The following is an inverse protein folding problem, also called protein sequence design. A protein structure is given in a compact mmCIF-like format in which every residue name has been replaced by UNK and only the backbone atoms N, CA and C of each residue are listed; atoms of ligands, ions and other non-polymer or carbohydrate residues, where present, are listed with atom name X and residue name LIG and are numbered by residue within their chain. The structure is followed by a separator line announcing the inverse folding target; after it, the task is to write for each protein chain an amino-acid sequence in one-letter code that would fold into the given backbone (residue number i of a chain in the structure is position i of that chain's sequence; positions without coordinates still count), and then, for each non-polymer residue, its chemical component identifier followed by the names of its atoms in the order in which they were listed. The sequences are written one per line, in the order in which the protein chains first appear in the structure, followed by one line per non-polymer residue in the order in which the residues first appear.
data_IF_583429633323
#
_entry.id   IF_583429633323
#
_cell.length_a   1.000
_cell.length_b   1.000
_cell.length_c   1.000
_cell.angle_alpha   90.00
_cell.angle_beta   90.00
_cell.angle_gamma   90.00
#
_symmetry.space_group_name_H-M   'P 1'
#
loop_
_entity.id
_entity.type
_entity.pdbx_description
1 polymer ?
#
# COMPACT_ATOMS: atom_id res chain seq x y z
N UNK A 1 -8.95 -12.21 20.45
CA UNK A 1 -9.12 -13.50 19.63
C UNK A 1 -8.12 -14.65 19.07
N UNK A 2 -8.47 -16.03 18.73
CA UNK A 2 -7.18 -17.04 19.03
C UNK A 2 -6.35 -16.02 17.95
N UNK A 3 -4.55 -16.87 18.77
CA UNK A 3 -3.38 -16.02 17.88
C UNK A 3 -2.96 -16.46 17.01
N UNK A 4 -3.15 -17.76 17.08
CA UNK A 4 -3.44 -18.33 15.39
C UNK A 4 -4.52 -17.59 14.24
N UNK A 5 -5.79 -17.41 14.02
CA UNK A 5 -6.46 -16.74 13.19
C UNK A 5 -5.75 -15.23 12.71
N UNK A 6 -4.98 -14.82 13.67
CA UNK A 6 -4.71 -13.47 12.95
C UNK A 6 -3.76 -13.73 11.96
N UNK A 7 -3.18 -14.45 12.25
CA UNK A 7 -2.19 -14.70 10.75
C UNK A 7 -3.08 -14.93 9.58
N UNK A 8 -3.79 -16.09 9.49
CA UNK A 8 -4.48 -15.82 8.40
C UNK A 8 -5.80 -14.90 7.86
N UNK A 9 -5.69 -13.86 8.84
CA UNK A 9 -6.29 -12.49 8.54
C UNK A 9 -5.38 -11.47 8.07
N UNK A 10 -4.12 -11.78 8.71
CA UNK A 10 -3.24 -10.34 8.29
C UNK A 10 -2.82 -10.80 6.72
N UNK A 11 -2.45 -12.58 6.37
CA UNK A 11 -2.46 -12.84 5.18
C UNK A 11 -3.43 -12.95 3.92
N UNK A 12 -4.76 -13.00 4.22
CA UNK A 12 -5.92 -12.44 3.76
C UNK A 12 -6.30 -11.12 3.42
N UNK A 13 -6.15 -10.13 4.34
CA UNK A 13 -5.92 -8.53 4.12
C UNK A 13 -4.73 -8.17 2.89
N UNK A 14 -3.99 -8.87 3.05
CA UNK A 14 -2.34 -8.30 2.09
C UNK A 14 -3.00 -8.85 1.08
N UNK A 15 -3.27 -9.83 0.70
CA UNK A 15 -3.85 -10.32 -0.75
C UNK A 15 -5.22 -9.79 -1.19
N UNK A 16 -5.99 -9.60 -0.47
CA UNK A 16 -7.30 -8.84 -1.24
C UNK A 16 -6.80 -7.48 -1.21
N UNK A 17 -6.03 -6.95 -1.33
CA UNK A 17 -5.41 -5.31 -1.63
C UNK A 17 -5.44 -5.43 -3.07
N UNK A 18 -4.54 -6.18 -3.47
CA UNK A 18 -4.55 -6.43 -4.92
C UNK A 18 -6.27 -6.56 -5.63
N UNK A 19 -6.92 -7.23 -5.01
CA UNK A 19 -8.26 -7.89 -5.82
C UNK A 19 -8.93 -6.60 -5.19
N UNK A 20 -9.04 -5.49 -4.40
CA UNK A 20 -9.92 -4.35 -4.63
C UNK A 20 -9.30 -3.37 -5.41
N UNK A 21 -7.77 -3.61 -5.38
CA UNK A 21 -7.53 -2.29 -6.50
C UNK A 21 -7.86 -2.77 -7.63
N UNK A 22 -7.87 -3.68 -8.30
CA UNK A 22 -8.42 -4.03 -9.95
C UNK A 22 -9.81 -4.37 -10.42
N UNK A 23 -10.79 -4.10 -9.34
CA UNK A 23 -12.09 -4.22 -9.20
C UNK A 23 -12.81 -3.01 -8.94
N UNK A 24 -12.13 -1.89 -8.35
CA UNK A 24 -13.28 -0.64 -8.47
C UNK A 24 -12.35 0.65 -8.96
N UNK A 25 -12.81 1.48 -9.95
CA UNK A 25 -12.13 2.83 -10.05
C UNK A 25 -12.22 3.87 -8.54
N UNK A 26 -11.44 4.79 -8.49
CA UNK A 26 -11.06 5.59 -7.96
C UNK A 26 -11.18 5.19 -6.11
N UNK A 27 -11.92 4.58 -5.73
CA UNK A 27 -12.94 5.07 -4.62
C UNK A 27 -12.09 3.79 -3.61
N UNK A 28 -11.88 2.37 -4.01
CA UNK A 28 -10.63 1.01 -3.41
C UNK A 28 -9.84 0.95 -2.99
N UNK A 29 -9.11 1.82 -3.35
CA UNK A 29 -7.71 1.93 -2.19
C UNK A 29 -8.28 2.77 -0.89
N UNK A 30 -8.94 3.26 -1.15
CA UNK A 30 -9.57 3.80 0.81
C UNK A 30 -10.33 2.80 1.35
N UNK A 31 -10.98 2.03 0.70
CA UNK A 31 -11.31 0.76 1.57
C UNK A 31 -9.86 -0.49 2.16
N UNK A 32 -9.16 -0.55 1.29
CA UNK A 32 -8.30 -1.81 1.68
C UNK A 32 -7.01 -0.71 2.70
N UNK A 33 -6.96 0.61 2.37
CA UNK A 33 -5.90 1.29 3.44
C UNK A 33 -7.24 1.17 5.00
N UNK A 34 -8.36 1.18 5.09
CA UNK A 34 -9.47 1.07 6.11
C UNK A 34 -8.77 0.03 6.47
N UNK A 35 -8.95 -1.35 5.82
CA UNK A 35 -8.81 -2.26 6.50
C UNK A 35 -7.25 -2.34 7.10
N UNK A 36 -6.81 -2.02 6.06
CA UNK A 36 -5.23 -2.20 7.18
C UNK A 36 -4.93 -1.29 8.72
N UNK A 37 -5.51 0.01 8.70
CA UNK A 37 -5.63 0.67 9.69
C UNK A 37 -6.77 -0.34 10.80
N UNK A 38 -7.46 -1.05 10.28
CA UNK A 38 -8.03 -1.76 11.73
C UNK A 38 -7.60 -3.17 12.15
N UNK A 39 -7.15 -3.59 11.35
CA UNK A 39 -6.27 -4.66 11.43
C UNK A 39 -4.72 -4.25 12.74
N UNK A 40 -3.76 -2.92 12.25
CA UNK A 40 -3.19 -2.75 13.00
C UNK A 40 -3.37 -2.42 14.52
N UNK A 41 -4.56 -1.72 14.65
CA UNK A 41 -5.32 -1.84 16.11
C UNK A 41 -5.80 -3.15 16.55
N UNK A 42 -6.33 -3.93 15.98
CA UNK A 42 -6.32 -5.59 16.24
C UNK A 42 -4.75 -6.09 16.50
N UNK A 43 -3.63 -5.57 16.20
CA UNK A 43 -2.52 -6.54 16.28
C UNK A 43 -2.09 -6.29 17.55
N UNK A 44 -2.41 -4.65 17.68
CA UNK A 44 -1.54 -3.97 18.93
C UNK A 44 -2.28 -4.51 20.13
N UNK A 45 -3.77 -5.29 20.34
CA UNK A 45 -4.27 -5.55 21.12
C UNK A 45 -3.97 -7.27 21.49
N UNK A 46 -3.62 -8.28 20.69
CA UNK A 46 -2.86 -9.25 20.20
C UNK A 46 -0.99 -9.73 20.61
N UNK A 47 -0.71 -10.32 21.50
CA UNK A 47 0.60 -10.43 21.54
C UNK A 47 0.96 -11.79 20.71
N UNK A 48 0.52 -12.18 19.16
CA UNK A 48 1.10 -13.06 18.31
C UNK A 48 2.67 -13.14 17.68
N UNK A 49 3.39 -13.80 18.07
CA UNK A 49 4.69 -14.06 17.88
C UNK A 49 4.85 -14.51 16.18
N UNK A 50 4.04 -14.37 15.22
CA UNK A 50 4.35 -14.72 13.95
C UNK A 50 4.79 -13.90 13.11
N UNK A 51 5.44 -14.30 12.08
CA UNK A 51 6.93 -13.70 11.27
C UNK A 51 5.48 -12.88 10.16
N UNK A 52 4.56 -13.10 10.00
CA UNK A 52 3.60 -12.44 8.86
C UNK A 52 2.81 -11.33 9.63
N UNK A 53 2.67 -11.25 11.18
CA UNK A 53 2.02 -10.24 11.92
C UNK A 53 3.10 -9.47 12.24
N UNK A 54 4.43 -9.82 13.09
CA UNK A 54 5.42 -9.18 12.73
C UNK A 54 5.84 -8.37 11.68
N UNK A 55 5.77 -8.92 10.35
CA UNK A 55 6.03 -8.00 9.32
C UNK A 55 5.32 -6.68 9.05
N UNK A 56 4.22 -6.85 8.95
CA UNK A 56 3.24 -5.75 9.17
C UNK A 56 3.10 -4.88 10.12
N UNK A 57 3.41 -5.59 11.33
CA UNK A 57 3.74 -4.54 11.89
C UNK A 57 4.92 -3.68 11.99
N UNK A 58 5.93 -4.25 11.60
CA UNK A 58 7.44 -3.31 11.37
C UNK A 58 7.52 -2.42 10.01
N UNK A 59 6.34 -2.78 8.75
CA UNK A 59 6.31 -2.23 8.02
C UNK A 59 5.23 -0.95 8.41
N UNK A 60 4.46 -1.18 8.96
CA UNK A 60 3.48 -0.06 9.05
C UNK A 60 3.30 1.01 10.41
N UNK A 61 4.42 0.24 11.52
CA UNK A 61 3.98 0.89 12.88
C UNK A 61 5.67 1.69 13.17
N UNK A 62 6.58 0.52 12.73
CA UNK A 62 7.55 1.21 13.17
C UNK A 62 8.59 1.33 11.79
N UNK A 63 8.22 1.43 10.88
CA UNK A 63 8.82 2.06 9.41
C UNK A 63 10.17 1.20 9.38
N UNK A 64 10.49 -0.08 9.89
CA UNK A 64 12.06 -0.42 9.84
C UNK A 64 11.93 -1.69 8.93
N UNK A 65 12.22 -1.07 7.71
CA UNK A 65 12.26 -1.92 6.59
C UNK A 65 13.51 -3.05 6.44
N UNK A 66 14.92 -3.42 7.19
CA UNK A 66 16.01 -4.02 7.14
C UNK A 66 14.87 -5.08 8.35
N UNK A 67 14.49 -4.85 9.35
CA UNK A 67 14.08 -5.73 10.18
C UNK A 67 12.47 -6.50 9.01
N UNK A 68 11.63 -5.98 8.44
CA UNK A 68 10.45 -6.27 7.65
C UNK A 68 11.17 -6.94 6.31
N UNK A 69 12.69 -6.84 6.04
CA UNK A 69 13.07 -7.92 4.76
C UNK A 69 13.57 -8.99 5.56
N UNK A 70 14.25 -9.06 6.79
CA UNK A 70 14.65 -10.16 7.40
C UNK A 70 13.13 -11.15 8.00
N UNK A 71 12.12 -10.87 8.61
CA UNK A 71 10.89 -11.12 8.25
C UNK A 71 10.14 -11.68 7.62
N UNK A 72 10.52 -11.57 6.25
CA UNK A 72 10.41 -11.49 4.61
C UNK A 72 10.74 -12.89 4.63
N UNK A 73 12.26 -13.03 4.39
CA UNK A 73 12.63 -13.81 4.41
C UNK A 73 12.23 -15.20 4.72
N UNK A 74 11.99 -15.15 6.62
CA UNK A 74 11.43 -16.31 7.17
C UNK A 74 9.62 -16.43 7.02
N UNK A 75 9.08 -15.44 6.70
CA UNK A 75 7.63 -15.27 6.22
C UNK A 75 7.25 -16.56 5.07
N UNK A 76 8.47 -16.47 4.04
CA UNK A 76 8.39 -17.72 2.86
C UNK A 76 8.31 -19.26 3.35
N UNK A 77 9.82 -19.37 4.30
CA UNK A 77 9.55 -20.28 4.63
C UNK A 77 8.22 -21.13 5.54
N UNK A 78 7.63 -19.96 6.04
CA UNK A 78 7.16 -20.81 7.09
C UNK A 78 5.18 -20.59 6.45
N UNK A 79 5.32 -19.80 5.34
CA UNK A 79 4.34 -19.76 4.44
C UNK A 79 4.19 -21.10 3.49
N UNK A 80 5.51 -21.85 3.12
CA UNK A 80 5.41 -23.04 2.51
C UNK A 80 4.70 -24.15 3.42
N UNK A 81 5.34 -24.37 4.49
CA UNK A 81 5.51 -24.86 5.67
C UNK A 81 3.71 -25.32 6.40
N UNK A 82 2.71 -24.63 5.56
CA UNK A 82 1.37 -23.91 5.89
C UNK A 82 0.58 -25.24 4.87
N UNK A 83 -0.48 -25.45 5.40
CA UNK A 83 -1.85 -26.22 4.53
C UNK A 83 -2.36 -25.62 3.58
N UNK A 84 -2.68 -24.35 4.22
CA UNK A 84 -3.60 -23.20 3.29
C UNK A 84 -3.21 -22.27 2.59
N UNK A 85 -1.97 -21.62 3.35
CA UNK A 85 -1.34 -20.92 2.61
C UNK A 85 -0.04 -20.95 1.31
N UNK A 86 0.99 -22.46 1.05
CA UNK A 86 1.57 -23.01 0.72
C UNK A 86 0.99 -22.65 -1.11
N UNK A 87 -0.39 -23.25 -1.80
CA UNK A 87 -0.65 -22.81 -2.62
C UNK A 87 -0.87 -20.88 -2.91
N UNK A 88 -0.86 -20.15 -2.40
CA UNK A 88 -0.54 -18.75 -2.77
C UNK A 88 0.45 -18.21 -2.24
N UNK A 89 1.81 -19.29 -1.55
CA UNK A 89 2.59 -18.39 -0.87
C UNK A 89 3.26 -17.64 -2.14
N UNK A 90 3.17 -17.96 -3.52
CA UNK A 90 4.09 -16.76 -4.12
C UNK A 90 3.24 -15.46 -4.68
N UNK A 91 2.32 -15.77 -4.47
CA UNK A 91 1.34 -14.70 -4.77
C UNK A 91 1.22 -13.77 -3.38
N UNK A 92 1.38 -14.35 -1.80
CA UNK A 92 1.76 -13.44 -1.28
C UNK A 92 2.83 -12.74 -0.92
N UNK A 93 3.98 -13.02 -1.67
CA UNK A 93 5.00 -12.89 -1.78
C UNK A 93 5.56 -11.90 -2.80
N UNK A 94 4.96 -11.59 -3.91
CA UNK A 94 4.76 -10.64 -5.13
C UNK A 94 3.78 -9.47 -4.22
N UNK A 95 2.83 -9.85 -3.26
CA UNK A 95 2.04 -8.65 -2.71
C UNK A 95 2.88 -7.79 -1.51
N UNK A 96 3.45 -8.81 -1.15
CA UNK A 96 4.44 -8.54 -0.04
C UNK A 96 5.51 -7.06 -0.15
N UNK A 97 5.98 -7.75 -1.65
CA UNK A 97 6.99 -6.57 -2.01
C UNK A 97 6.81 -5.69 -2.35
N UNK A 98 5.25 -5.49 -2.96
CA UNK A 98 4.39 -4.06 -3.73
C UNK A 98 4.39 -3.22 -2.26
N UNK A 99 3.92 -4.25 -1.51
CA UNK A 99 3.51 -3.33 0.04
C UNK A 99 4.75 -2.78 0.82
N UNK A 100 6.17 -3.21 0.29
CA UNK A 100 6.95 -2.56 0.73
C UNK A 100 7.50 -1.52 0.29
N UNK A 101 7.63 -1.75 -1.14
CA UNK A 101 7.55 -0.57 -2.55
C UNK A 101 6.60 0.41 -2.22
N UNK A 102 5.06 0.73 -2.08
CA UNK A 102 4.34 1.38 -1.65
C UNK A 102 4.22 2.09 -0.43
N UNK A 103 5.24 1.52 0.62
CA UNK A 103 5.34 1.93 1.97
C UNK A 103 6.86 2.91 1.79
N UNK A 104 7.92 2.34 1.02
CA UNK A 104 8.51 3.05 0.59
C UNK A 104 8.89 4.47 -0.02
N UNK A 105 8.16 4.13 -0.99
CA UNK A 105 7.65 5.13 -2.10
C UNK A 105 7.03 6.65 -1.41
N UNK A 106 5.87 6.28 -0.50
CA UNK A 106 5.35 7.35 0.20
C UNK A 106 6.08 8.26 1.27
N UNK A 107 6.95 7.44 1.75
CA UNK A 107 7.91 7.98 3.15
C UNK A 107 9.21 8.71 2.30
N UNK A 108 9.83 8.10 0.85
CA UNK A 108 10.94 9.05 0.45
C UNK A 108 11.04 9.86 -0.69
N UNK A 109 10.83 10.60 -1.03
CA UNK A 109 11.02 11.44 -1.96
C UNK A 109 12.40 10.63 -3.11
N UNK A 110 13.76 10.91 -2.64
CA UNK A 110 14.51 10.33 -4.04
C UNK A 110 15.32 8.81 -3.04
N UNK A 111 15.23 7.97 -3.96
CA UNK A 111 15.08 6.73 -3.47
C UNK A 111 16.01 5.72 -4.72
N UNK A 112 17.21 5.64 -4.15
CA UNK A 112 18.00 4.96 -5.13
C UNK A 112 17.65 3.64 -5.21
N UNK A 113 17.80 2.89 -6.84
CA UNK A 113 17.11 1.75 -6.92
C UNK A 113 18.27 0.15 -6.68
N UNK A 114 19.55 0.43 -6.08
CA UNK A 114 20.10 -0.53 -5.82
C UNK A 114 19.72 -0.68 -4.25
N UNK A 115 19.61 0.33 -3.57
CA UNK A 115 19.00 0.09 -2.25
C UNK A 115 17.35 -0.39 -1.84
N UNK A 116 16.84 0.04 -2.58
CA UNK A 116 15.44 -0.53 -3.04
C UNK A 116 15.41 -1.96 -3.21
N UNK A 117 15.79 -2.27 -3.68
CA UNK A 117 16.29 -3.97 -4.38
C UNK A 117 17.09 -4.57 -3.33
N UNK A 118 17.80 -4.30 -2.97
CA UNK A 118 18.68 -5.28 -1.62
C UNK A 118 17.62 -4.95 -0.26
N UNK A 119 16.38 -3.97 -0.32
CA UNK A 119 15.26 -4.44 0.54
C UNK A 119 14.05 -5.48 0.20
N UNK A 120 13.94 -5.47 -1.19
CA UNK A 120 12.83 -6.42 -1.88
C UNK A 120 13.21 -7.59 -1.84
N UNK A 121 14.36 -8.10 -1.50
CA UNK A 121 15.07 -9.50 -1.13
C UNK A 121 14.79 -10.56 -2.64
N UNK A 122 15.53 -9.78 -3.52
CA UNK A 122 15.26 -10.38 -5.14
C UNK A 122 17.13 -9.39 -5.52
N UNK A 123 16.93 -10.04 -6.58
CA UNK A 123 18.35 -10.02 -7.33
C UNK A 123 18.74 -8.60 -8.10
N UNK A 124 19.67 -7.88 -7.67
CA UNK A 124 19.43 -6.23 -7.88
C UNK A 124 19.26 -6.04 -9.44
N UNK A 125 19.51 -6.97 -10.49
CA UNK A 125 18.72 -7.11 -12.03
C UNK A 125 17.34 -7.23 -12.35
N UNK A 126 16.57 -7.47 -11.54
CA UNK A 126 15.34 -8.34 -11.39
C UNK A 126 14.78 -7.12 -10.68
N UNK A 127 14.86 -6.67 -9.83
CA UNK A 127 14.83 -5.59 -8.98
C UNK A 127 14.62 -4.44 -9.73
N UNK A 128 15.60 -3.81 -10.30
CA UNK A 128 15.22 -2.89 -10.93
C UNK A 128 13.99 -3.08 -12.06
N UNK A 129 13.73 -4.36 -12.85
CA UNK A 129 12.87 -4.53 -13.93
C UNK A 129 11.63 -4.13 -13.30
N UNK A 130 11.67 -4.91 -11.82
CA UNK A 130 10.11 -4.82 -11.26
C UNK A 130 9.74 -3.51 -10.79
N UNK A 131 10.75 -2.92 -10.64
CA UNK A 131 10.40 -1.32 -9.80
C UNK A 131 10.04 -0.52 -10.92
N UNK A 132 10.72 -0.71 -12.37
CA UNK A 132 10.02 -0.04 -12.97
C UNK A 132 8.59 -0.27 -13.73
N UNK A 133 8.53 -1.94 -13.51
CA UNK A 133 6.88 -2.37 -13.79
C UNK A 133 6.26 -2.02 -12.94
N UNK A 134 6.50 -2.18 -11.67
CA UNK A 134 5.39 -2.04 -10.46
C UNK A 134 5.18 -0.07 -10.53
N UNK A 135 6.29 1.10 -10.63
CA UNK A 135 5.73 2.38 -11.02
C UNK A 135 4.82 2.47 -12.26
N UNK A 136 5.02 1.78 -13.30
CA UNK A 136 4.35 1.80 -14.52
C UNK A 136 2.54 1.55 -14.27
N UNK A 137 2.43 0.50 -13.30
CA UNK A 137 1.43 -0.17 -12.94
C UNK A 137 0.68 0.73 -11.85
N UNK A 138 1.49 0.94 -11.00
CA UNK A 138 0.97 1.60 -9.79
C UNK A 138 0.47 3.37 -10.41
N UNK A 139 0.51 3.63 -11.31
CA UNK A 139 0.74 4.68 -11.77
C UNK A 139 0.76 5.68 -11.07
N UNK A 140 1.80 5.63 -9.75
CA UNK A 140 2.54 6.72 -9.32
C UNK A 140 2.99 8.03 -10.19
N UNK A 141 3.06 8.95 -9.73
CA UNK A 141 3.96 9.96 -9.95
C UNK A 141 5.32 10.13 -9.98
N UNK A 142 5.91 9.57 -10.69
CA UNK A 142 7.39 9.86 -10.32
C UNK A 142 8.01 9.32 -11.33
N UNK A 143 9.49 9.70 -11.73
CA UNK A 143 10.46 10.70 -12.43
C UNK A 143 11.51 9.59 -11.82
N UNK A 144 11.73 8.89 -13.21
CA UNK A 144 13.41 7.56 -13.47
C UNK A 144 14.32 8.61 -13.71
N UNK A 145 15.49 8.71 -13.10
CA UNK A 145 16.72 9.19 -13.31
C UNK A 145 17.93 7.86 -13.55
N UNK A 146 17.60 7.30 -14.79
CA UNK A 146 18.39 6.87 -15.30
C UNK A 146 20.14 6.86 -15.05
N UNK A 147 20.65 7.94 -15.18
CA UNK A 147 21.92 8.56 -15.49
C UNK A 147 22.34 8.39 -13.42
N UNK A 148 21.46 8.89 -12.42
CA UNK A 148 22.00 8.74 -10.82
C UNK A 148 21.41 7.28 -10.47
N UNK A 149 20.81 6.31 -11.22
CA UNK A 149 20.01 5.30 -10.60
C UNK A 149 18.67 5.50 -9.65
N UNK A 150 18.17 6.45 -9.86
CA UNK A 150 17.46 7.36 -9.04
C UNK A 150 15.97 7.47 -8.82
N UNK A 151 14.73 6.95 -8.56
CA UNK A 151 13.35 7.35 -8.94
C UNK A 151 13.41 8.79 -7.89
N UNK A 152 12.89 9.80 -8.05
CA UNK A 152 12.35 10.90 -7.34
C UNK A 152 10.77 10.88 -7.59
N UNK A 153 10.21 11.21 -6.45
CA UNK A 153 8.94 10.92 -6.44
C UNK A 153 8.33 12.04 -6.85
N UNK A 154 7.02 12.35 -7.11
CA UNK A 154 6.69 13.62 -7.64
C UNK A 154 5.90 14.57 -6.62
N UNK A 155 6.46 15.47 -6.32
CA UNK A 155 5.89 16.02 -4.81
C UNK A 155 4.28 16.22 -4.89
N UNK A 156 3.55 15.49 -4.57
CA UNK A 156 2.10 15.79 -4.58
C UNK A 156 1.74 16.63 -3.78
N UNK A 157 2.01 17.89 -3.76
CA UNK A 157 2.20 19.54 -2.81
C UNK A 157 0.37 19.61 -4.00
N UNK A 158 -0.25 19.11 -3.97
CA UNK A 158 -1.56 19.94 -4.53
C UNK A 158 -1.69 21.38 -3.95
N UNK A 159 -1.64 22.32 -5.39
CA UNK A 159 -1.41 23.72 -4.88
C UNK A 159 -2.46 24.43 -3.95
N UNK A 160 -1.98 25.36 -3.04
CA UNK A 160 -3.35 25.95 -2.13
C UNK A 160 -4.20 26.05 -3.04
N UNK A 161 -4.21 26.94 -4.56
CA UNK A 161 -4.89 27.17 -5.25
C UNK A 161 -6.19 26.30 -5.82
N UNK A 162 -5.36 25.41 -5.95
CA UNK A 162 -6.14 23.41 -6.70
C UNK A 162 -6.96 23.03 -5.47
N UNK A 163 -6.34 23.09 -4.30
CA UNK A 163 -7.17 22.46 -3.03
C UNK A 163 -8.44 23.65 -3.01
N UNK A 164 -8.07 25.23 -3.00
CA UNK A 164 -9.42 26.06 -3.02
C UNK A 164 -10.33 25.68 -4.18
N UNK A 165 -9.85 25.49 -5.56
CA UNK A 165 -10.67 25.24 -6.44
C UNK A 165 -11.81 23.92 -6.52
N UNK A 166 -10.86 22.92 -6.41
CA UNK A 166 -11.30 21.83 -5.75
C UNK A 166 -13.03 22.10 -4.94
N UNK A 167 -12.72 22.29 -3.84
CA UNK A 167 -13.51 22.48 -2.22
C UNK A 167 -14.62 23.51 -2.92
N UNK A 168 -14.46 24.55 -3.92
CA UNK A 168 -14.98 25.33 -4.38
C UNK A 168 -15.97 25.11 -5.27
N UNK A 169 -15.39 24.02 -6.34
CA UNK A 169 -16.63 23.23 -7.14
C UNK A 169 -17.49 22.76 -6.70
N UNK A 170 -16.87 21.89 -5.90
CA UNK A 170 -18.42 21.04 -4.95
C UNK A 170 -19.21 21.74 -4.27
N UNK A 171 -19.10 22.96 -3.22
CA UNK A 171 -20.03 24.30 -2.74
C UNK A 171 -20.65 24.36 -4.11
N UNK A 172 -19.92 24.72 -5.30
CA UNK A 172 -20.62 25.67 -5.90
C UNK A 172 -22.00 24.79 -6.55
N UNK A 173 -21.78 22.90 -7.01
CA UNK A 173 -23.25 22.31 -7.06
C UNK A 173 -23.43 22.53 -6.12
N UNK A 174 -23.11 22.07 -5.27
CA UNK A 174 -24.18 22.21 -3.92
C UNK A 174 -25.02 22.99 -3.84
N UNK A 175 -24.54 24.40 -4.20
CA UNK A 175 -25.39 25.54 -3.74
C UNK A 175 -26.31 25.40 -5.57
N UNK A 176 -25.79 25.15 -5.98
CA UNK A 176 -26.78 25.10 -7.49
C UNK A 176 -28.39 24.57 -7.05
N UNK A 177 -27.43 22.97 -6.73
CA UNK A 177 -28.90 22.45 -5.98
C UNK A 177 -29.60 22.88 -5.34
N UNK A 178 -29.56 23.28 -4.13
CA UNK A 178 -30.10 23.76 -3.48
C UNK A 178 -30.71 24.67 -3.69
N UNK A 179 -30.61 25.87 -4.52
CA UNK A 179 -31.10 27.29 -4.87
C UNK A 179 -32.25 26.65 -6.46
N UNK A 180 -32.08 25.36 -7.17
CA UNK A 180 -33.03 24.76 -7.76
C UNK A 180 -34.08 23.94 -7.08
N UNK A 181 -33.62 23.35 -5.91
CA UNK A 181 -34.71 22.51 -5.07
C UNK A 181 -35.56 23.52 -4.09
N UNK A 182 -35.14 24.61 -3.94
CA UNK A 182 -35.66 26.01 -3.20
C UNK A 182 -36.80 26.39 -4.49
N UNK A 183 -36.19 26.55 -5.49
CA UNK A 183 -37.34 27.01 -7.12
C UNK A 183 -38.27 26.33 -6.95
N UNK A 184 -38.43 24.89 -6.85
CA UNK A 184 -39.44 23.78 -6.84
C UNK A 184 -39.88 23.62 -5.61
N UNK A 185 -40.03 24.74 -5.03
CA UNK A 185 -40.59 24.63 -3.52
C UNK A 185 -42.09 25.39 -3.11
N UNK A 186 -41.46 26.65 -4.25
CA UNK A 186 -42.20 28.03 -4.42
C UNK A 186 -42.91 27.73 -5.85
N UNK A 187 -43.24 26.62 -6.21
CA UNK A 187 -44.28 26.63 -7.75
C UNK A 187 -45.36 25.55 -7.38
#
# INVERSE_FOLDING_TARGET
MPPHLLRYLTAAVLLCKRRAAKKAGSNSNAEGRKLLRDLVKVMQQCESSDPIVEFVDKLSVQFDFDAAQSQLEKCETVLISDFFLCKQSEMFMEEARVFVFENYCRIHHKIDLQNLGDKLAMDKERAERWIVDSIRDAMLDAKIDSEEGCVVMGAGTVSVYEQVMEKTRDLTARSAGLQSGLRGVFE
#
